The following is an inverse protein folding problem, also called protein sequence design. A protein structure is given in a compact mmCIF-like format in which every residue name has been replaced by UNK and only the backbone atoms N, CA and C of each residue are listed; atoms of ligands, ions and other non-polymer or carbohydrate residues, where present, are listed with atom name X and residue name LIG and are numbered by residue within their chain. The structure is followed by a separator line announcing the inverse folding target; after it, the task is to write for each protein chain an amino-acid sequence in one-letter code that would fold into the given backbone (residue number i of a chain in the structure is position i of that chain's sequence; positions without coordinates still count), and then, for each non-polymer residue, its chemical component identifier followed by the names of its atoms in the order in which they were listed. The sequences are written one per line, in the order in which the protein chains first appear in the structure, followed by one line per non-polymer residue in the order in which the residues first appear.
data_IF_572940793398
#
_entry.id   IF_572940793398
#
_cell.length_a   1.000
_cell.length_b   1.000
_cell.length_c   1.000
_cell.angle_alpha   90.00
_cell.angle_beta   90.00
_cell.angle_gamma   90.00
#
_symmetry.space_group_name_H-M   'P 1'
#
loop_
_entity.id
_entity.type
_entity.pdbx_description
1 polymer ?
#
# COMPACT_ATOMS: atom_id res chain seq x y z
N UNK A 1 -2.57 65.84 -39.65
CA UNK A 1 -2.19 64.81 -39.10
C UNK A 1 -2.86 64.00 -38.33
N UNK A 2 -2.47 62.76 -39.09
CA UNK A 2 -4.02 61.27 -38.83
C UNK A 2 -3.20 60.25 -38.08
N UNK A 3 -3.56 60.11 -37.07
CA UNK A 3 -3.38 58.68 -36.25
C UNK A 3 -3.24 57.72 -36.95
N UNK A 4 -3.10 56.57 -36.89
CA UNK A 4 -3.21 55.40 -37.39
C UNK A 4 -4.39 54.83 -36.44
N UNK A 5 -4.94 54.27 -37.39
CA UNK A 5 -6.50 53.45 -36.35
C UNK A 5 -5.90 51.98 -36.23
N UNK A 6 -5.85 51.41 -34.57
CA UNK A 6 -5.59 50.45 -34.35
C UNK A 6 -6.26 48.93 -35.56
N UNK A 7 -5.68 48.50 -35.92
CA UNK A 7 -5.83 47.42 -36.62
C UNK A 7 -6.96 46.01 -35.19
N UNK A 8 -8.16 45.93 -35.67
CA UNK A 8 -8.91 45.03 -34.98
C UNK A 8 -8.42 43.58 -35.24
N UNK A 9 -7.45 42.41 -34.46
CA UNK A 9 -7.36 41.35 -34.54
C UNK A 9 -8.43 41.08 -34.34
N UNK A 10 -9.29 40.53 -35.55
CA UNK A 10 -10.29 39.23 -35.58
C UNK A 10 -9.51 37.99 -35.15
N UNK A 11 -9.88 37.80 -33.54
CA UNK A 11 -9.80 36.35 -33.12
C UNK A 11 -10.75 35.75 -33.50
N UNK A 12 -10.60 34.64 -34.67
CA UNK A 12 -11.39 33.59 -35.19
C UNK A 12 -11.52 32.63 -33.77
N UNK A 13 -12.76 32.95 -32.91
CA UNK A 13 -12.42 31.79 -31.53
C UNK A 13 -12.91 30.21 -31.66
N UNK A 14 -11.30 29.82 -30.83
CA UNK A 14 -11.76 28.81 -30.62
C UNK A 14 -12.30 29.60 -29.08
N UNK A 15 -13.14 29.17 -28.78
CA UNK A 15 -13.84 28.89 -27.24
C UNK A 15 -13.74 27.72 -27.11
N UNK A 16 -12.61 28.04 -25.54
CA UNK A 16 -12.29 26.91 -25.04
C UNK A 16 -12.83 27.18 -23.49
N UNK A 17 -14.63 26.86 -23.91
CA UNK A 17 -15.13 26.80 -22.67
C UNK A 17 -15.26 25.65 -21.56
N UNK A 18 -13.99 25.58 -20.83
CA UNK A 18 -14.10 24.74 -20.00
C UNK A 18 -14.10 25.05 -18.36
N UNK A 19 -14.90 25.68 -17.71
CA UNK A 19 -15.20 25.95 -16.30
C UNK A 19 -15.74 24.30 -16.24
N UNK A 20 -14.10 23.86 -15.22
CA UNK A 20 -14.02 22.99 -14.57
C UNK A 20 -13.26 21.84 -14.96
N UNK A 21 -11.89 22.00 -15.05
CA UNK A 21 -10.94 20.63 -15.55
C UNK A 21 -9.36 21.52 -14.99
N UNK A 22 -8.88 21.70 -13.57
CA UNK A 22 -7.77 21.62 -13.54
C UNK A 22 -7.53 20.08 -12.17
N UNK A 23 -8.65 19.03 -12.00
CA UNK A 23 -7.97 17.96 -11.12
C UNK A 23 -8.03 16.54 -12.06
N UNK A 24 -8.74 16.42 -12.97
CA UNK A 24 -8.65 14.90 -13.80
C UNK A 24 -7.56 14.98 -14.87
N UNK A 25 -7.36 16.51 -15.12
CA UNK A 25 -5.97 16.10 -16.68
C UNK A 25 -4.98 15.40 -16.23
N UNK A 26 -4.30 15.22 -15.53
CA UNK A 26 -3.50 14.43 -15.01
C UNK A 26 -3.24 12.92 -14.69
N UNK A 27 -4.67 12.51 -14.38
CA UNK A 27 -5.36 11.36 -14.04
C UNK A 27 -5.01 10.41 -15.15
N UNK A 28 -5.58 10.97 -16.39
CA UNK A 28 -5.62 10.38 -17.62
C UNK A 28 -4.50 10.57 -18.21
N UNK A 29 -3.43 11.32 -18.18
CA UNK A 29 -2.04 11.27 -18.38
C UNK A 29 -1.01 10.29 -18.33
N UNK A 30 -1.41 10.48 -16.76
CA UNK A 30 -0.30 9.41 -16.46
C UNK A 30 -1.05 7.75 -16.18
N UNK A 31 -2.30 7.48 -16.25
CA UNK A 31 -2.96 6.29 -16.38
C UNK A 31 -2.52 5.29 -17.42
N UNK A 32 -1.65 5.54 -18.71
CA UNK A 32 -1.40 5.44 -19.72
C UNK A 32 0.29 4.69 -19.82
N UNK A 33 0.91 5.27 -18.88
CA UNK A 33 2.51 5.09 -18.81
C UNK A 33 2.97 4.41 -17.35
N UNK A 34 2.48 3.38 -17.32
CA UNK A 34 3.47 2.73 -15.95
C UNK A 34 4.68 2.86 -15.83
N UNK A 35 4.69 3.31 -14.69
CA UNK A 35 6.28 3.74 -14.24
C UNK A 35 6.83 2.40 -13.74
N UNK A 36 8.38 2.19 -13.39
CA UNK A 36 9.14 1.46 -12.54
C UNK A 36 8.57 1.97 -11.04
N UNK A 37 8.30 0.92 -10.42
CA UNK A 37 8.06 1.17 -8.85
C UNK A 37 8.73 2.36 -8.26
N UNK A 38 10.61 1.64 -8.69
CA UNK A 38 11.65 2.57 -8.01
C UNK A 38 11.31 4.05 -7.72
N UNK A 39 11.01 4.48 -9.27
CA UNK A 39 10.99 6.14 -9.40
C UNK A 39 9.37 6.75 -8.77
N UNK A 40 8.73 6.08 -8.14
CA UNK A 40 7.65 6.45 -7.96
C UNK A 40 7.77 6.47 -6.66
N UNK A 41 8.71 5.25 -5.48
CA UNK A 41 9.19 5.54 -4.64
C UNK A 41 10.44 6.72 -4.57
N UNK A 42 11.14 6.98 -5.59
CA UNK A 42 12.04 8.53 -5.24
C UNK A 42 11.16 9.46 -5.15
N UNK A 43 10.34 9.64 -5.85
CA UNK A 43 9.16 10.72 -5.61
C UNK A 43 8.73 10.89 -4.02
N UNK A 44 8.93 10.27 -3.35
CA UNK A 44 9.10 10.17 -1.25
C UNK A 44 9.86 9.63 -0.96
N UNK A 45 11.03 10.33 -1.26
CA UNK A 45 12.42 10.08 -0.66
C UNK A 45 12.18 8.67 0.17
N UNK A 46 11.92 7.30 -0.79
CA UNK A 46 11.68 5.97 0.02
C UNK A 46 12.43 5.37 -1.14
N UNK A 47 13.49 3.85 -0.38
CA UNK A 47 13.66 2.91 -1.15
C UNK A 47 13.67 2.20 -0.80
N UNK A 48 13.88 0.87 -1.86
CA UNK A 48 13.42 -1.05 -0.94
C UNK A 48 14.21 -1.28 0.65
N UNK A 49 13.94 -1.99 0.79
CA UNK A 49 14.65 -2.77 1.44
C UNK A 49 15.70 -3.53 1.02
N UNK A 50 16.55 -3.54 1.72
CA UNK A 50 17.67 -4.43 1.15
C UNK A 50 17.97 -5.55 1.72
N UNK A 51 17.98 -7.18 0.63
CA UNK A 51 18.64 -8.12 1.47
C UNK A 51 20.01 -8.54 2.69
N UNK A 52 20.02 -6.94 3.23
CA UNK A 52 21.47 -7.35 3.96
C UNK A 52 20.94 -6.78 5.33
N UNK A 53 22.25 -7.65 5.76
CA UNK A 53 21.85 -7.45 7.66
C UNK A 53 21.04 -5.73 8.73
N UNK A 54 21.72 -5.18 7.85
CA UNK A 54 21.33 -3.62 8.23
C UNK A 54 19.77 -3.71 8.14
N UNK A 55 19.45 -4.13 7.58
CA UNK A 55 17.91 -4.05 6.89
C UNK A 55 17.19 -4.95 7.68
N UNK A 56 17.48 -5.64 8.56
CA UNK A 56 16.81 -7.23 9.07
C UNK A 56 15.42 -6.67 9.90
N UNK A 57 16.16 -5.72 10.81
CA UNK A 57 15.32 -5.42 11.71
C UNK A 57 13.75 -4.33 10.62
N UNK A 58 14.28 -3.83 9.69
CA UNK A 58 13.09 -2.85 9.50
C UNK A 58 12.37 -4.47 8.46
N UNK A 59 13.34 -5.41 7.86
CA UNK A 59 12.43 -6.48 7.61
C UNK A 59 11.53 -7.25 8.48
N UNK A 60 11.86 -7.51 9.74
CA UNK A 60 10.92 -7.57 10.71
C UNK A 60 9.73 -7.48 11.24
N UNK A 61 9.98 -5.98 11.28
CA UNK A 61 8.89 -4.70 11.45
C UNK A 61 7.83 -4.51 9.91
N UNK A 62 8.38 -4.53 9.00
CA UNK A 62 7.48 -4.92 7.80
C UNK A 62 6.51 -6.45 8.00
N UNK A 63 7.35 -7.49 8.01
CA UNK A 63 6.88 -8.38 8.01
C UNK A 63 5.54 -8.36 9.19
N UNK A 64 5.73 -7.71 10.26
CA UNK A 64 4.84 -8.02 11.63
C UNK A 64 3.69 -7.45 11.00
N UNK A 65 4.20 -5.80 10.29
CA UNK A 65 2.84 -5.14 9.76
C UNK A 65 1.87 -5.96 8.93
N UNK A 66 2.84 -6.24 7.87
CA UNK A 66 2.45 -7.31 7.18
C UNK A 66 1.03 -8.26 7.79
N UNK A 67 1.78 -9.46 8.71
CA UNK A 67 0.61 -10.31 9.14
C UNK A 67 -0.30 -9.67 9.84
N UNK A 68 -0.02 -8.37 10.85
CA UNK A 68 -1.22 -7.96 11.20
C UNK A 68 -2.35 -7.09 10.55
N UNK A 69 -2.40 -7.00 9.43
CA UNK A 69 -2.57 -6.00 8.30
C UNK A 69 -3.73 -6.67 7.89
N UNK A 70 -2.97 -8.54 7.26
CA UNK A 70 -3.72 -9.35 6.65
C UNK A 70 -3.94 -10.77 7.41
N UNK A 71 -4.33 -10.65 8.94
CA UNK A 71 -4.87 -11.42 9.92
C UNK A 71 -5.72 -10.92 10.01
N UNK A 72 -6.74 -10.79 10.44
CA UNK A 72 -7.77 -10.19 11.06
C UNK A 72 -8.04 -11.73 12.08
N UNK A 73 -7.55 -10.47 13.46
CA UNK A 73 -8.07 -11.60 14.44
C UNK A 73 -9.59 -10.40 15.08
N UNK A 74 -10.37 -11.75 14.46
CA UNK A 74 -11.66 -11.44 15.58
C UNK A 74 -11.94 -11.94 16.83
N UNK A 75 -10.92 -11.13 17.39
CA UNK A 75 -11.11 -10.97 19.05
C UNK A 75 -12.91 -10.69 18.94
N UNK A 76 -13.71 -11.56 19.11
CA UNK A 76 -14.70 -11.48 20.46
C UNK A 76 -14.06 -10.42 21.28
N UNK A 77 -14.34 -9.42 21.62
CA UNK A 77 -14.32 -8.63 23.14
C UNK A 77 -15.36 -9.95 23.77
N UNK A 78 -14.04 -10.75 24.33
CA UNK A 78 -14.74 -11.53 25.43
C UNK A 78 -15.78 -10.81 26.30
N UNK A 79 -16.86 -11.15 26.42
CA UNK A 79 -18.00 -10.33 27.03
C UNK A 79 -17.65 -10.28 28.47
N UNK A 80 -17.78 -8.94 28.69
CA UNK A 80 -16.48 -8.47 29.88
C UNK A 80 -17.61 -9.75 30.91
N UNK A 81 -16.85 -10.64 31.17
CA UNK A 81 -17.29 -11.62 32.36
C UNK A 81 -17.15 -10.27 33.74
N UNK A 82 -18.30 -10.18 34.35
CA UNK A 82 -18.01 -9.29 35.53
C UNK A 82 -17.47 -10.65 36.39
N UNK A 83 -16.61 -10.55 37.44
CA UNK A 83 -16.37 -11.09 38.34
C UNK A 83 -17.43 -11.89 39.20
N UNK A 84 -17.46 -13.28 39.54
CA UNK A 84 -18.46 -14.13 40.82
C UNK A 84 -19.60 -14.50 39.85
N UNK A 85 -19.83 -15.87 39.41
CA UNK A 85 -20.91 -16.62 40.03
C UNK A 85 -20.86 -17.73 39.88
N UNK A 86 -20.76 -19.45 40.48
CA UNK A 86 -20.52 -20.43 40.67
C UNK A 86 -20.57 -21.39 39.47
N UNK A 87 -20.44 -22.48 39.14
CA UNK A 87 -20.50 -23.32 37.88
C UNK A 87 -21.43 -24.07 38.05
N UNK A 88 -22.49 -24.73 37.08
CA UNK A 88 -23.53 -25.52 36.49
C UNK A 88 -22.77 -26.29 34.93
N UNK A 89 -22.57 -27.76 35.05
CA UNK A 89 -21.81 -28.48 34.16
C UNK A 89 -23.49 -29.16 33.13
N UNK A 90 -23.47 -28.48 31.65
CA UNK A 90 -23.76 -29.75 30.53
C UNK A 90 -24.22 -28.71 29.64
N UNK A 91 -23.16 -29.52 28.22
CA UNK A 91 -23.81 -29.27 27.00
C UNK A 91 -23.74 -28.20 26.16
N UNK A 92 -23.59 -28.82 24.67
CA UNK A 92 -22.37 -28.91 23.67
C UNK A 92 -22.06 -27.87 23.07
N UNK A 93 -20.86 -28.30 22.79
CA UNK A 93 -19.75 -27.64 21.72
C UNK A 93 -20.73 -26.75 20.18
N UNK A 94 -20.98 -25.09 20.82
CA UNK A 94 -21.33 -24.73 19.25
C UNK A 94 -20.05 -24.33 18.64
N UNK A 95 -19.65 -24.92 17.70
CA UNK A 95 -18.58 -24.92 17.18
C UNK A 95 -19.16 -23.54 16.26
N UNK A 96 -18.89 -22.54 16.50
CA UNK A 96 -19.01 -21.20 15.90
C UNK A 96 -17.83 -21.04 14.74
N UNK A 97 -17.62 -21.24 13.12
CA UNK A 97 -17.35 -21.50 12.80
C UNK A 97 -16.78 -20.50 11.84
N UNK A 98 -15.68 -19.73 12.83
CA UNK A 98 -15.52 -18.20 11.68
C UNK A 98 -14.70 -18.16 10.91
N UNK A 99 -15.39 -17.92 9.62
CA UNK A 99 -14.67 -18.25 8.54
C UNK A 99 -14.11 -17.18 8.26
N UNK A 100 -12.19 -17.61 9.11
CA UNK A 100 -11.40 -16.65 8.81
C UNK A 100 -10.89 -15.87 7.45
N UNK A 101 -11.54 -15.45 6.57
CA UNK A 101 -10.80 -14.79 5.57
C UNK A 101 -9.46 -14.23 6.05
N UNK A 102 -8.95 -15.12 5.78
CA UNK A 102 -7.02 -14.66 6.16
C UNK A 102 -6.62 -14.01 3.89
N UNK A 103 -6.98 -13.14 3.85
CA UNK A 103 -6.52 -12.63 3.06
C UNK A 103 -4.76 -12.46 2.91
N UNK A 104 -4.23 -13.16 2.52
CA UNK A 104 -3.17 -13.15 1.74
C UNK A 104 -3.04 -12.81 0.52
N UNK A 105 -2.78 -11.37 0.43
CA UNK A 105 -3.11 -10.66 -0.63
C UNK A 105 -2.30 -10.89 -1.65
N UNK A 106 -0.75 -11.53 -1.13
CA UNK A 106 0.83 -11.55 -2.17
C UNK A 106 0.27 -12.73 -2.35
N UNK A 107 -0.45 -13.75 -1.82
CA UNK A 107 -0.53 -15.22 -2.11
C UNK A 107 0.78 -15.92 -1.77
N UNK A 108 1.62 -15.56 -0.66
CA UNK A 108 3.09 -16.25 -0.46
C UNK A 108 2.87 -17.61 -0.11
N UNK A 109 3.47 -18.81 -1.12
CA UNK A 109 4.00 -20.01 -0.90
C UNK A 109 3.41 -20.48 0.37
N UNK A 110 4.15 -19.98 1.58
CA UNK A 110 4.41 -19.99 2.57
C UNK A 110 3.84 -19.72 4.02
N UNK A 111 2.70 -18.84 3.59
CA UNK A 111 1.84 -17.99 4.49
C UNK A 111 1.42 -19.00 5.07
N UNK A 112 1.05 -19.79 5.47
CA UNK A 112 0.35 -20.87 6.50
C UNK A 112 1.24 -21.14 7.64
N UNK A 113 2.27 -21.42 7.06
CA UNK A 113 3.59 -21.77 8.23
C UNK A 113 4.12 -20.60 8.51
N UNK A 114 4.36 -19.53 8.16
CA UNK A 114 4.87 -18.09 8.36
C UNK A 114 4.26 -17.30 9.16
N UNK A 115 2.73 -16.98 9.00
CA UNK A 115 2.04 -15.92 9.54
C UNK A 115 2.21 -16.33 11.45
N UNK A 116 2.34 -17.24 11.70
CA UNK A 116 2.83 -17.64 13.30
C UNK A 116 4.17 -17.28 13.66
N UNK A 117 4.77 -16.98 12.74
CA UNK A 117 6.74 -16.65 12.95
C UNK A 117 6.76 -14.83 12.97
N UNK A 118 6.49 -14.15 13.64
CA UNK A 118 6.85 -12.66 13.96
C UNK A 118 7.89 -12.71 13.78
N UNK A 119 8.55 -13.14 13.85
CA UNK A 119 10.27 -13.00 14.41
C UNK A 119 11.12 -13.24 13.79
N UNK A 120 10.60 -13.83 12.49
CA UNK A 120 11.55 -14.39 11.46
C UNK A 120 10.70 -13.72 9.81
N UNK A 121 11.29 -13.08 9.34
CA UNK A 121 10.81 -12.95 8.23
C UNK A 121 10.84 -14.07 6.46
N UNK A 122 10.24 -14.35 6.31
CA UNK A 122 10.09 -15.58 5.15
C UNK A 122 10.71 -15.10 4.11
N UNK A 123 11.95 -15.99 3.18
CA UNK A 123 12.33 -15.49 1.75
C UNK A 123 11.46 -15.21 0.99
N UNK A 124 10.59 -15.82 0.58
CA UNK A 124 8.79 -15.46 0.16
C UNK A 124 8.69 -14.32 0.01
N UNK A 125 8.50 -13.69 1.49
CA UNK A 125 8.22 -12.59 1.83
C UNK A 125 9.34 -11.14 0.67
N UNK A 126 10.75 -11.32 1.45
CA UNK A 126 11.32 -10.45 0.44
C UNK A 126 11.63 -10.62 -0.56
N UNK A 127 11.46 -11.90 -1.19
CA UNK A 127 11.93 -12.23 -2.65
C UNK A 127 10.66 -11.49 -3.37
N UNK A 128 9.06 -11.48 -2.85
CA UNK A 128 8.10 -10.94 -3.25
C UNK A 128 8.77 -9.61 -3.46
N UNK A 129 8.90 -8.44 -2.23
CA UNK A 129 9.33 -7.55 -2.25
C UNK A 129 10.32 -7.22 -3.65
N UNK A 130 10.86 -7.65 -3.37
CA UNK A 130 12.20 -8.12 -4.41
C UNK A 130 11.83 -7.93 -5.47
N UNK A 131 10.64 -8.74 -5.98
CA UNK A 131 10.48 -9.24 -7.20
C UNK A 131 9.86 -7.62 -8.15
N UNK A 132 8.47 -6.84 -6.95
CA UNK A 132 8.18 -5.30 -7.50
C UNK A 132 9.12 -4.90 -7.78
N UNK A 133 10.50 -4.33 -7.48
CA UNK A 133 11.64 -3.63 -7.98
C UNK A 133 11.59 -3.39 -9.51
N UNK A 134 11.12 -4.32 -10.08
CA UNK A 134 10.98 -4.87 -11.71
C UNK A 134 9.74 -4.04 -11.80
N UNK A 135 8.89 -4.49 -11.44
CA UNK A 135 7.62 -3.73 -11.71
C UNK A 135 7.19 -2.52 -12.43
N UNK A 136 6.09 -2.51 -13.47
CA UNK A 136 5.80 -1.11 -13.37
C UNK A 136 4.50 -1.05 -12.98
N UNK A 137 4.06 0.12 -12.57
CA UNK A 137 2.65 0.33 -11.85
C UNK A 137 1.80 1.68 -12.40
N UNK A 138 0.87 1.61 -12.34
CA UNK A 138 0.13 2.70 -13.29
C UNK A 138 0.51 4.42 -12.76
N UNK A 139 0.53 4.15 -10.89
CA UNK A 139 0.85 5.25 -10.29
C UNK A 139 1.25 4.64 -8.53
N UNK A 140 1.38 5.42 -7.97
CA UNK A 140 0.93 5.98 -6.79
C UNK A 140 -0.41 5.30 -5.69
N UNK A 141 -1.49 5.16 -6.86
CA UNK A 141 -2.64 5.21 -6.23
C UNK A 141 -3.39 3.73 -6.41
N UNK A 142 -1.97 2.58 -7.04
CA UNK A 142 -2.68 1.53 -6.79
C UNK A 142 -2.50 0.82 -5.63
N UNK A 143 -3.15 0.06 -5.05
CA UNK A 143 -3.29 -1.29 -3.69
C UNK A 143 -1.98 -1.42 -3.82
N UNK A 144 -1.25 -1.98 -4.66
CA UNK A 144 0.00 -2.60 -5.14
C UNK A 144 1.09 -1.96 -4.73
N UNK A 145 1.42 -0.54 -5.20
CA UNK A 145 2.02 0.52 -4.79
C UNK A 145 1.55 0.71 -3.55
N UNK A 146 0.36 1.24 -3.03
CA UNK A 146 0.56 1.45 -1.27
C UNK A 146 1.27 -0.42 -0.51
N UNK A 147 0.80 -0.90 -0.55
CA UNK A 147 1.43 -2.25 -0.07
C UNK A 147 2.89 -2.30 -0.58
N UNK A 148 3.82 -2.03 -1.74
CA UNK A 148 4.96 -2.28 -1.79
C UNK A 148 5.71 -1.52 -0.99
N UNK A 149 5.03 0.11 -1.25
CA UNK A 149 5.51 1.24 -0.03
C UNK A 149 5.19 1.00 1.36
N UNK A 150 3.99 0.76 1.89
CA UNK A 150 4.27 0.29 2.97
C UNK A 150 5.10 -0.90 3.70
N UNK A 151 4.98 -2.17 3.06
CA UNK A 151 5.88 -2.95 3.47
C UNK A 151 7.16 -3.45 3.01
N UNK A 152 7.66 -3.17 1.72
CA UNK A 152 8.34 -3.41 1.08
C UNK A 152 9.73 -2.24 1.31
N UNK A 153 9.54 -1.25 1.45
CA UNK A 153 10.56 0.02 1.34
C UNK A 153 10.93 0.69 2.73
N UNK A 154 11.98 1.55 2.81
CA UNK A 154 12.00 2.23 3.72
C UNK A 154 12.09 3.77 3.78
N UNK A 155 12.79 4.62 4.61
CA UNK A 155 12.85 6.25 4.25
C UNK A 155 14.50 5.82 3.40
N UNK A 156 14.55 7.08 2.54
CA UNK A 156 16.29 7.00 2.23
C UNK A 156 17.01 7.41 3.17
N UNK A 157 17.95 7.00 3.30
CA UNK A 157 18.66 7.87 4.09
C UNK A 157 19.38 9.02 3.55
N UNK A 158 18.49 10.08 4.80
CA UNK A 158 19.24 11.49 4.35
C UNK A 158 20.40 11.54 3.81
N UNK A 159 20.86 11.66 2.97
CA UNK A 159 21.98 12.51 2.28
C UNK A 159 22.38 13.79 2.81
N UNK A 160 23.14 13.50 3.94
CA UNK A 160 23.49 14.92 4.71
C UNK A 160 24.37 15.92 3.53
N UNK A 161 23.95 16.78 2.85
CA UNK A 161 24.32 17.90 2.22
C UNK A 161 25.43 18.17 2.58
#
# INVERSE_FOLDING_TARGET
MAVPTTTHLTITGVGIASAGGLAYGGYFVFKDNPRPVTELLKSKNRVFLRNIKEDESAWNTSWQQYIQAHTKTVTNPAPAEPPTAPRTPAAPKAQSSTIIEEIDIWKLTDWKDQKSKKDKVPDSFKNKCLGWESEKLSGTWTTEYQNIEKYCTKVAPAEDS
#
